data_IF_003563977127
#
_entry.id   IF_003563977127
#
_cell.length_a   1.000
_cell.length_b   1.000
_cell.length_c   1.000
_cell.angle_alpha   90.00
_cell.angle_beta   90.00
_cell.angle_gamma   90.00
#
_symmetry.space_group_name_H-M   'P 1'
#
loop_
_entity.id
_entity.type
_entity.pdbx_description
1 polymer ?
#
# COMPACT_ATOMS: atom_id res chain seq x y z
N UNK A 1 -7.02 -14.89 14.98
CA UNK A 1 -6.08 -13.97 15.42
C UNK A 1 -7.56 -12.91 15.51
N UNK A 2 -7.97 -12.42 16.97
CA UNK A 2 -8.96 -11.19 17.12
C UNK A 2 -8.75 -10.32 16.03
N UNK A 3 -9.75 -10.23 15.53
CA UNK A 3 -10.25 -8.92 14.46
C UNK A 3 -10.65 -7.51 15.05
N UNK A 4 -9.18 -6.98 14.87
CA UNK A 4 -9.15 -5.38 15.85
C UNK A 4 -10.28 -4.75 15.28
N UNK A 5 -11.37 -3.86 15.51
CA UNK A 5 -12.26 -2.98 14.96
C UNK A 5 -11.42 -1.80 14.61
N UNK A 6 -12.16 -1.29 13.14
CA UNK A 6 -11.60 0.21 13.11
C UNK A 6 -11.44 1.35 14.05
N UNK A 7 -12.88 1.17 14.79
CA UNK A 7 -13.27 1.82 16.23
C UNK A 7 -11.81 2.09 17.20
N UNK A 8 -11.51 0.33 17.74
CA UNK A 8 -9.90 0.24 18.85
C UNK A 8 -9.04 0.37 17.89
N UNK A 9 -9.01 0.64 16.29
CA UNK A 9 -7.72 0.93 15.74
C UNK A 9 -7.26 2.68 16.10
N UNK A 10 -8.38 3.13 15.56
CA UNK A 10 -8.58 4.78 15.78
C UNK A 10 -8.32 5.40 17.53
N UNK A 11 -8.85 4.41 18.60
CA UNK A 11 -8.64 4.99 19.69
C UNK A 11 -7.29 4.56 20.15
N UNK A 12 -6.42 3.45 19.68
CA UNK A 12 -5.31 3.14 20.14
C UNK A 12 -3.98 4.55 19.33
N UNK A 13 -4.48 4.79 17.85
CA UNK A 13 -3.98 5.66 17.39
C UNK A 13 -3.91 7.18 17.49
N UNK A 14 -4.88 7.46 18.74
CA UNK A 14 -5.40 8.76 18.91
C UNK A 14 -4.31 9.95 19.97
N UNK A 15 -4.40 10.74 19.05
CA UNK A 15 -3.21 11.85 19.07
C UNK A 15 -1.44 11.28 18.36
N UNK A 16 -1.43 10.10 17.50
CA UNK A 16 -0.61 10.61 16.96
C UNK A 16 -0.71 10.96 15.41
N UNK A 17 -0.01 11.15 14.58
CA UNK A 17 0.51 11.83 13.90
C UNK A 17 -0.26 11.71 11.99
N UNK A 18 -0.74 10.30 12.70
CA UNK A 18 -1.49 10.29 11.35
C UNK A 18 -3.14 10.65 11.51
N UNK A 19 -3.42 10.23 13.02
CA UNK A 19 -4.95 10.84 13.58
C UNK A 19 -4.86 12.15 13.18
N UNK A 20 -4.68 13.20 12.96
CA UNK A 20 -4.29 14.47 13.21
C UNK A 20 -4.60 14.82 11.21
N UNK A 21 -4.23 13.90 10.88
CA UNK A 21 -4.02 14.46 9.54
C UNK A 21 -5.18 13.58 8.61
N UNK A 22 -5.42 12.38 9.11
CA UNK A 22 -6.81 11.97 8.94
C UNK A 22 -8.13 12.74 8.93
N UNK A 23 -8.12 13.15 10.43
CA UNK A 23 -8.97 14.31 11.21
C UNK A 23 -9.02 15.67 9.89
N UNK A 24 -7.87 16.08 9.79
CA UNK A 24 -7.72 17.29 8.33
C UNK A 24 -8.40 16.34 7.00
N UNK A 25 -8.39 15.06 6.53
CA UNK A 25 -9.01 14.72 5.28
C UNK A 25 -10.66 14.23 5.55
N UNK A 26 -11.14 14.40 6.86
CA UNK A 26 -12.04 13.89 7.21
C UNK A 26 -13.41 15.12 7.36
N UNK A 27 -12.39 16.33 7.38
CA UNK A 27 -13.58 17.67 7.46
C UNK A 27 -14.66 17.35 6.39
N UNK A 28 -15.76 18.48 6.99
CA UNK A 28 -16.79 18.27 6.04
C UNK A 28 -17.39 19.03 5.29
N UNK A 29 -18.06 18.47 4.42
CA UNK A 29 -18.58 18.58 3.11
C UNK A 29 -19.91 18.61 2.76
N UNK A 30 -19.92 20.43 2.42
CA UNK A 30 -21.05 20.50 2.06
C UNK A 30 -21.82 20.34 0.70
N UNK A 31 -22.70 19.42 0.90
CA UNK A 31 -23.52 18.45 0.00
C UNK A 31 -24.37 19.06 -1.29
N UNK A 32 -24.35 20.21 -1.56
CA UNK A 32 -26.00 20.64 -2.06
C UNK A 32 -24.64 21.19 -3.50
N UNK A 33 -23.41 20.96 -3.80
CA UNK A 33 -23.04 21.19 -5.12
C UNK A 33 -22.02 19.90 -5.13
N UNK A 34 -22.24 19.58 -6.78
CA UNK A 34 -21.29 18.59 -7.58
C UNK A 34 -20.81 18.79 -8.39
N UNK A 35 -19.13 18.59 -8.10
CA UNK A 35 -18.70 18.73 -8.91
C UNK A 35 -18.96 18.20 -10.50
N UNK A 36 -18.33 18.25 -11.81
CA UNK A 36 -18.71 17.77 -13.01
C UNK A 36 -18.27 16.37 -12.89
N UNK A 37 -17.02 16.06 -12.48
CA UNK A 37 -16.67 14.74 -12.04
C UNK A 37 -17.95 14.09 -11.60
N UNK A 38 -17.95 14.37 -10.50
CA UNK A 38 -18.73 13.71 -9.35
C UNK A 38 -20.10 13.67 -9.94
N UNK A 39 -20.21 14.55 -11.24
CA UNK A 39 -21.94 13.97 -11.47
C UNK A 39 -22.14 13.11 -12.48
N UNK A 40 -21.00 12.56 -13.22
CA UNK A 40 -20.59 11.50 -13.78
C UNK A 40 -21.55 10.32 -13.09
N UNK A 41 -21.63 9.86 -11.28
CA UNK A 41 -21.79 9.25 -10.72
C UNK A 41 -23.54 9.41 -10.79
N UNK A 42 -24.55 9.37 -11.92
CA UNK A 42 -25.48 9.82 -11.89
C UNK A 42 -26.58 9.01 -11.98
N UNK A 43 -26.55 7.52 -11.77
CA UNK A 43 -27.04 6.39 -11.18
C UNK A 43 -26.56 5.94 -10.12
N UNK A 44 -25.32 6.74 -9.59
CA UNK A 44 -25.24 6.34 -8.40
C UNK A 44 -25.66 6.57 -6.81
N UNK A 45 -26.05 6.00 -5.28
CA UNK A 45 -26.51 6.84 -4.15
C UNK A 45 -25.78 8.22 -3.90
N UNK A 46 -26.34 8.59 -3.55
CA UNK A 46 -26.28 10.15 -2.96
C UNK A 46 -24.80 10.01 -2.39
N UNK A 47 -24.36 8.61 -1.29
CA UNK A 47 -23.02 8.84 -0.25
C UNK A 47 -22.35 8.14 -1.82
N UNK A 48 -22.29 7.87 -2.70
CA UNK A 48 -21.00 7.82 -3.89
C UNK A 48 -20.64 9.12 -4.51
N UNK A 49 -21.55 10.10 -4.32
CA UNK A 49 -21.37 11.55 -4.88
C UNK A 49 -20.83 12.19 -3.84
N UNK A 50 -21.24 11.98 -2.38
CA UNK A 50 -20.21 12.65 -1.38
C UNK A 50 -19.04 12.23 -0.98
N UNK A 51 -18.98 11.15 -1.54
CA UNK A 51 -17.56 10.34 -1.65
C UNK A 51 -16.50 11.14 -2.18
N UNK A 52 -17.21 11.26 -3.46
CA UNK A 52 -16.59 11.78 -4.78
C UNK A 52 -15.87 13.27 -4.16
N UNK A 53 -16.98 13.67 -3.78
CA UNK A 53 -16.81 15.17 -3.60
C UNK A 53 -16.19 15.51 -2.15
N UNK A 54 -15.68 14.48 -1.10
CA UNK A 54 -14.79 14.48 -0.43
C UNK A 54 -13.57 13.94 -0.71
N UNK A 55 -12.84 13.37 -1.78
CA UNK A 55 -12.20 12.77 -2.25
C UNK A 55 -11.08 14.12 -2.85
N UNK A 56 -12.09 14.98 -3.78
CA UNK A 56 -11.83 16.37 -4.29
C UNK A 56 -11.18 16.98 -3.57
N UNK A 57 -12.01 16.80 -2.59
CA UNK A 57 -12.05 18.50 -1.51
C UNK A 57 -10.76 18.16 -0.26
N UNK A 58 -10.47 16.88 -0.28
CA UNK A 58 -9.21 16.13 0.76
C UNK A 58 -7.99 16.11 -0.43
N UNK A 59 -8.01 16.37 -1.63
CA UNK A 59 -6.60 16.56 -2.50
C UNK A 59 -6.25 17.83 -2.41
N UNK A 60 -7.01 18.75 -2.90
CA UNK A 60 -7.42 20.16 -2.54
C UNK A 60 -6.86 21.03 -1.24
N UNK A 61 -7.42 20.33 -0.28
CA UNK A 61 -6.80 20.51 1.42
C UNK A 61 -5.43 19.90 1.32
N UNK A 62 -4.78 18.70 1.44
CA UNK A 62 -3.75 18.04 1.16
C UNK A 62 -2.61 19.05 0.63
N UNK A 63 -3.14 19.70 -0.57
CA UNK A 63 -1.51 20.34 -1.51
C UNK A 63 -2.05 21.82 -0.75
N UNK A 64 -2.52 22.26 0.07
CA UNK A 64 -3.09 23.93 0.51
C UNK A 64 -1.94 23.79 1.99
N UNK A 65 -2.79 22.72 2.69
CA UNK A 65 -2.30 22.64 4.69
C UNK A 65 -0.79 21.59 5.39
N UNK A 66 -1.11 20.52 4.26
CA UNK A 66 0.35 19.93 4.27
C UNK A 66 1.67 20.49 3.28
N UNK A 67 1.73 21.03 2.66
CA UNK A 67 2.65 21.54 1.77
C UNK A 67 4.11 21.53 2.21
N UNK A 68 4.23 21.70 3.61
CA UNK A 68 5.92 21.59 4.31
C UNK A 68 6.25 20.61 4.57
N UNK A 69 5.07 19.15 4.28
CA UNK A 69 5.81 17.71 4.31
C UNK A 69 6.07 16.93 3.52
N UNK A 70 6.92 16.08 3.20
CA UNK A 70 7.48 15.70 2.16
C UNK A 70 7.05 15.09 1.42
N UNK A 71 6.73 14.96 0.19
CA UNK A 71 5.93 14.61 -1.07
C UNK A 71 5.32 13.23 -0.63
N UNK A 72 6.29 11.84 -0.70
CA UNK A 72 5.87 10.36 -0.06
C UNK A 72 4.96 10.59 1.33
N UNK A 73 5.36 11.45 2.13
CA UNK A 73 4.59 11.55 2.95
C UNK A 73 3.20 11.55 3.37
N UNK A 74 2.77 12.90 2.32
CA UNK A 74 1.43 13.86 2.05
C UNK A 74 0.91 12.73 1.46
N UNK A 75 0.96 12.30 0.42
CA UNK A 75 0.48 11.29 -0.61
C UNK A 75 0.49 9.82 -0.25
N UNK A 76 1.08 9.10 0.69
CA UNK A 76 0.70 8.29 1.45
C UNK A 76 -0.43 8.53 2.08
N UNK A 77 -0.41 9.13 3.53
CA UNK A 77 -1.76 9.24 3.94
C UNK A 77 -3.05 9.63 3.43
N UNK A 78 -2.88 10.41 2.32
CA UNK A 78 -3.92 10.52 1.08
C UNK A 78 -4.83 9.14 0.66
N UNK A 79 -3.44 8.83 -0.32
CA UNK A 79 -3.76 6.86 -0.49
C UNK A 79 -4.52 6.22 0.57
N UNK A 80 -3.89 6.18 1.63
CA UNK A 80 -4.36 4.86 2.44
C UNK A 80 -5.98 5.23 2.98
N UNK A 81 -6.06 6.80 3.12
CA UNK A 81 -7.27 7.36 3.63
C UNK A 81 -8.20 7.45 2.42
N UNK A 82 -7.88 7.26 0.93
CA UNK A 82 -8.87 6.86 0.61
C UNK A 82 -9.18 5.53 -0.44
N UNK A 83 -8.44 5.36 0.01
CA UNK A 83 -8.37 3.21 0.52
C UNK A 83 -9.60 2.95 1.31
N UNK A 84 -9.38 3.27 2.90
CA UNK A 84 -10.27 3.14 3.93
C UNK A 84 -11.28 3.77 3.33
N UNK A 85 -11.88 4.67 2.79
CA UNK A 85 -13.19 5.08 2.87
C UNK A 85 -13.76 4.66 1.77
N UNK A 86 -12.91 4.45 0.72
CA UNK A 86 -13.86 2.24 -0.42
C UNK A 86 -13.90 1.42 0.61
N UNK A 87 -13.40 0.75 1.05
CA UNK A 87 -13.09 -0.36 2.17
C UNK A 87 -14.69 0.39 3.03
N UNK A 88 -14.72 1.32 3.65
CA UNK A 88 -15.71 1.11 4.39
C UNK A 88 -17.01 1.57 3.99
N UNK A 89 -16.99 1.91 2.52
CA UNK A 89 -18.17 2.21 2.01
C UNK A 89 -18.62 0.70 1.16
N UNK A 90 -18.20 0.31 0.50
CA UNK A 90 -18.41 -0.72 -0.18
C UNK A 90 -17.67 -2.53 0.21
N UNK A 91 -17.11 -2.62 1.27
CA UNK A 91 -16.62 -3.66 1.89
C UNK A 91 -17.33 -4.90 1.89
N UNK A 92 -18.60 -4.14 2.53
CA UNK A 92 -19.65 -4.96 3.28
C UNK A 92 -20.85 -5.39 1.90
N UNK A 93 -20.21 -6.52 0.76
CA UNK A 93 -20.98 -6.80 0.23
C UNK A 93 -20.16 -7.52 -1.15
N UNK A 94 -18.86 -6.81 -1.25
CA UNK A 94 -17.79 -7.18 -2.24
C UNK A 94 -16.58 -7.74 -2.18
N UNK A 95 -15.95 -8.45 -2.84
CA UNK A 95 -14.62 -8.70 -2.74
C UNK A 95 -13.40 -7.87 -3.05
N UNK A 96 -13.47 -7.23 -3.77
CA UNK A 96 -12.84 -6.56 -4.71
C UNK A 96 -13.05 -5.02 -5.36
N UNK A 97 -12.46 -4.16 -5.61
CA UNK A 97 -13.02 -2.88 -6.05
C UNK A 97 -13.33 -2.89 -7.20
N UNK A 98 -12.83 -3.87 -8.13
CA UNK A 98 -12.85 -3.90 -9.83
C UNK A 98 -14.66 -4.56 -9.72
N UNK A 99 -15.61 -4.89 -8.73
CA UNK A 99 -16.59 -5.42 -8.56
C UNK A 99 -17.39 -3.95 -8.63
N UNK A 100 -16.86 -2.91 -8.67
CA UNK A 100 -17.83 -1.81 -8.17
C UNK A 100 -17.74 -0.54 -9.66
N UNK A 101 -18.81 -0.49 -10.08
CA UNK A 101 -17.62 0.54 -11.71
C UNK A 101 -17.81 1.70 -10.60
N UNK A 102 -18.39 2.32 -9.53
CA UNK A 102 -18.45 3.78 -9.05
C UNK A 102 -17.22 4.17 -8.61
N UNK A 103 -16.27 2.83 -8.04
CA UNK A 103 -15.24 2.90 -7.19
C UNK A 103 -14.34 3.46 -8.11
N UNK A 104 -14.12 2.95 -9.40
CA UNK A 104 -13.44 3.76 -10.71
C UNK A 104 -13.55 5.33 -10.83
N UNK A 105 -14.81 5.75 -10.94
CA UNK A 105 -15.29 6.93 -11.67
C UNK A 105 -15.06 7.71 -10.22
N UNK A 106 -14.69 7.40 -9.13
CA UNK A 106 -14.24 8.00 -7.93
C UNK A 106 -13.18 8.57 -7.61
N UNK A 107 -12.25 7.50 -8.14
CA UNK A 107 -11.16 7.98 -8.52
C UNK A 107 -10.25 8.46 -9.65
N UNK A 108 -11.03 8.41 -10.86
CA UNK A 108 -10.78 9.64 -11.79
C UNK A 108 -11.28 10.74 -11.50
N UNK A 109 -12.27 10.69 -10.80
CA UNK A 109 -12.61 12.33 -10.46
C UNK A 109 -11.37 13.09 -9.64
N UNK A 110 -10.86 12.01 -8.71
CA UNK A 110 -9.85 12.57 -7.85
C UNK A 110 -8.74 12.62 -8.86
N UNK A 111 -8.17 11.92 -10.04
CA UNK A 111 -7.46 12.23 -10.80
C UNK A 111 -7.37 12.85 -11.92
N UNK A 112 -8.51 13.54 -12.04
CA UNK A 112 -8.55 14.94 -12.54
C UNK A 112 -8.11 16.56 -11.73
N UNK A 113 -8.97 15.91 -10.31
CA UNK A 113 -8.24 16.84 -9.56
C UNK A 113 -6.50 17.34 -9.69
N UNK A 114 -5.41 16.06 -9.16
CA UNK A 114 -4.65 15.64 -9.63
C UNK A 114 -3.50 16.61 -10.68
N UNK A 115 -4.49 16.37 -11.76
CA UNK A 115 -3.96 17.66 -12.96
C UNK A 115 -3.63 18.56 -12.76
N UNK A 116 -4.57 19.33 -11.78
CA UNK A 116 -4.80 20.52 -11.44
C UNK A 116 -3.49 21.10 -10.37
N UNK A 117 -3.30 20.36 -9.69
CA UNK A 117 -2.16 20.67 -8.66
C UNK A 117 -0.90 20.74 -9.08
N UNK A 118 -1.03 20.21 -9.99
CA UNK A 118 1.13 20.07 -10.36
C UNK A 118 1.57 19.33 -9.48
N UNK A 119 2.79 20.23 -8.86
CA UNK A 119 3.78 19.53 -7.60
C UNK A 119 3.38 18.78 -6.69
N UNK A 120 2.16 19.76 -6.31
CA UNK A 120 1.41 18.90 -5.63
C UNK A 120 0.40 17.87 -5.63
N UNK A 121 0.28 17.06 -6.55
CA UNK A 121 -0.22 16.22 -7.39
C UNK A 121 -0.23 14.89 -6.09
N UNK A 122 -0.83 14.12 -5.62
CA UNK A 122 -1.07 12.97 -5.05
C UNK A 122 -0.97 11.70 -6.14
N UNK A 123 -0.19 11.33 -6.66
CA UNK A 123 -0.63 9.90 -8.03
C UNK A 123 -0.54 8.08 -6.31
N UNK A 124 -2.13 8.14 -7.16
CA UNK A 124 -1.95 6.60 -6.22
C UNK A 124 -2.59 5.41 -7.39
N UNK A 125 -2.77 4.40 -7.09
CA UNK A 125 -2.99 2.79 -8.02
C UNK A 125 -4.61 2.99 -8.19
N UNK A 126 -5.26 2.57 -8.86
CA UNK A 126 -6.34 1.46 -9.44
C UNK A 126 -5.73 0.23 -9.76
N UNK A 127 -6.11 -0.81 -9.06
CA UNK A 127 -6.11 -2.01 -9.07
C UNK A 127 -7.18 -2.81 -8.98
N UNK A 128 -8.07 -3.28 -10.42
CA UNK A 128 -9.34 -3.99 -9.89
C UNK A 128 -9.56 -5.39 -9.30
N UNK A 129 -8.21 -5.86 -8.65
CA UNK A 129 -7.86 -6.86 -8.63
C UNK A 129 -7.99 -6.71 -7.07
N UNK A 130 -7.64 -5.46 -6.28
CA UNK A 130 -7.31 -5.47 -5.17
C UNK A 130 -9.04 -5.63 -4.38
N UNK A 131 -8.19 -6.78 -3.45
CA UNK A 131 -10.05 -6.80 -2.25
C UNK A 131 -9.71 -5.98 -1.74
N UNK A 132 -10.58 -5.69 -0.77
CA UNK A 132 -11.24 -4.88 0.39
C UNK A 132 -9.96 -5.28 1.39
N UNK A 133 -9.50 -6.47 1.79
CA UNK A 133 -8.80 -6.79 2.87
C UNK A 133 -7.46 -6.05 2.32
N UNK A 134 -7.04 -6.13 1.24
CA UNK A 134 -5.55 -5.64 0.88
C UNK A 134 -5.77 -4.00 1.24
N UNK A 135 -6.66 -3.68 0.62
CA UNK A 135 -6.80 -1.95 1.25
C UNK A 135 -6.92 -1.55 2.83
N UNK A 136 -7.47 -2.78 3.69
CA UNK A 136 -7.13 -2.34 5.27
C UNK A 136 -5.67 -2.99 5.51
N UNK A 137 -5.32 -4.21 4.43
CA UNK A 137 -3.59 -4.32 5.35
C UNK A 137 -2.81 -3.28 4.85
N UNK A 138 -2.90 -2.75 3.90
CA UNK A 138 -1.63 -1.76 3.30
C UNK A 138 -2.20 -0.57 4.23
N UNK A 139 -3.34 0.05 4.43
CA UNK A 139 -3.80 1.53 5.31
C UNK A 139 -2.35 0.85 6.65
N UNK A 140 -3.06 -0.02 7.12
CA UNK A 140 -2.64 -0.23 8.80
C UNK A 140 -0.91 -0.52 8.88
N UNK A 141 -0.30 -0.98 7.87
CA UNK A 141 0.76 -1.30 7.75
C UNK A 141 1.26 0.39 7.75
N UNK A 142 1.27 0.77 6.52
CA UNK A 142 1.66 2.13 6.28
C UNK A 142 1.15 2.81 7.35
N UNK A 143 -0.23 2.61 8.27
CA UNK A 143 -0.13 3.58 9.75
C UNK A 143 1.12 2.97 10.60
N UNK A 144 1.64 1.89 10.77
CA UNK A 144 1.84 1.26 11.93
C UNK A 144 3.49 2.10 11.45
N UNK A 145 4.36 2.19 10.26
CA UNK A 145 5.16 2.64 9.80
C UNK A 145 5.25 3.65 10.17
N UNK A 146 4.37 5.26 9.75
CA UNK A 146 4.00 6.47 10.07
C UNK A 146 4.51 6.31 12.03
N UNK A 147 3.35 5.45 12.25
CA UNK A 147 3.46 6.10 14.08
C UNK A 147 4.47 5.02 14.72
N UNK A 148 5.68 4.39 13.73
CA UNK A 148 6.46 3.72 14.88
C UNK A 148 7.42 4.01 15.89
N UNK A 149 8.00 5.70 15.46
CA UNK A 149 8.68 6.28 16.86
C UNK A 149 7.13 6.97 17.75
N UNK A 150 6.22 7.30 17.56
CA UNK A 150 5.18 7.44 18.44
C UNK A 150 5.29 6.48 18.92
N UNK A 151 4.69 5.09 18.81
CA UNK A 151 4.16 3.85 19.29
C UNK A 151 5.67 2.97 20.14
N UNK A 152 6.81 3.31 19.82
CA UNK A 152 8.32 2.81 20.38
C UNK A 152 8.26 4.22 21.50
N UNK A 153 7.88 5.05 21.48
CA UNK A 153 8.54 6.11 22.93
C UNK A 153 6.74 6.20 23.48
N UNK A 154 6.17 4.99 23.36
CA UNK A 154 5.36 5.07 24.57
C UNK A 154 5.61 5.16 26.14
N UNK A 155 6.75 5.05 26.55
CA UNK A 155 7.63 4.76 27.48
C UNK A 155 7.73 6.01 28.38
N UNK A 156 7.84 7.21 27.24
CA UNK A 156 8.47 8.94 27.20
C UNK A 156 6.72 9.58 28.25
N UNK A 157 5.46 8.64 27.82
CA UNK A 157 4.37 9.25 28.44
C UNK A 157 4.10 8.49 30.02
N UNK A 158 5.24 7.54 30.90
CA UNK A 158 5.11 7.29 31.96
C UNK A 158 5.78 5.63 32.27
N UNK A 159 5.37 4.77 32.73
CA UNK A 159 5.35 2.97 32.95
C UNK A 159 5.40 2.40 31.80
N UNK A 160 6.34 1.67 31.93
CA UNK A 160 6.19 0.27 30.85
C UNK A 160 4.78 -0.25 30.30
N UNK A 161 3.93 -0.29 31.57
CA UNK A 161 2.67 -0.74 31.43
C UNK A 161 1.47 0.10 30.85
N UNK A 162 2.10 1.44 30.34
CA UNK A 162 1.37 2.09 29.29
C UNK A 162 1.78 2.24 27.41
N UNK A 163 3.14 1.21 27.47
CA UNK A 163 2.95 0.27 26.06
C UNK A 163 2.22 -1.04 26.16
N UNK A 164 1.78 -1.41 27.37
CA UNK A 164 0.89 -2.31 27.08
C UNK A 164 -0.67 -2.11 26.30
N UNK A 165 -1.09 -1.24 26.17
CA UNK A 165 -2.20 -0.61 25.50
C UNK A 165 -1.62 -0.72 24.20
N UNK A 166 -0.53 -1.04 23.60
CA UNK A 166 -0.70 -1.02 21.67
C UNK A 166 -0.68 -2.83 21.42
N UNK A 167 0.01 -3.71 22.50
CA UNK A 167 0.23 -5.05 22.25
C UNK A 167 -0.83 -5.93 21.51
N UNK A 168 -1.80 -5.35 21.37
CA UNK A 168 -3.04 -5.53 20.47
C UNK A 168 -3.10 -5.62 19.21
N UNK A 169 -2.72 -3.79 18.91
CA UNK A 169 -2.22 -3.08 17.70
C UNK A 169 -1.34 -4.45 17.00
N UNK A 170 -0.22 -4.60 17.29
CA UNK A 170 1.26 -4.56 17.52
C UNK A 170 1.17 -6.21 17.13
N UNK A 171 0.58 -6.94 17.77
CA UNK A 171 0.24 -8.63 17.42
C UNK A 171 -0.69 -8.72 16.28
N UNK A 172 -1.73 -7.47 15.43
CA UNK A 172 -2.32 -7.48 14.31
C UNK A 172 -1.83 -7.35 13.53
N UNK A 173 -0.70 -6.14 13.54
CA UNK A 173 0.45 -5.65 12.70
C UNK A 173 1.16 -6.87 12.11
N UNK A 174 1.83 -8.16 13.07
CA UNK A 174 2.45 -8.97 13.41
C UNK A 174 2.16 -9.95 12.28
N UNK A 175 0.74 -10.16 12.33
CA UNK A 175 0.26 -11.07 11.25
C UNK A 175 -0.36 -10.73 9.89
N UNK A 176 -0.38 -9.51 9.33
CA UNK A 176 -0.09 -8.66 8.45
C UNK A 176 1.01 -8.86 7.68
N UNK A 177 1.70 -8.00 8.71
CA UNK A 177 3.23 -7.63 8.35
C UNK A 177 4.33 -9.40 7.60
N UNK A 178 3.66 -10.40 8.16
CA UNK A 178 4.17 -11.78 7.95
C UNK A 178 3.82 -11.87 6.60
N UNK A 179 2.84 -11.69 6.44
CA UNK A 179 2.21 -11.50 4.95
C UNK A 179 2.36 -10.81 3.85
N UNK A 180 2.68 -9.76 4.04
CA UNK A 180 3.38 -8.65 3.37
C UNK A 180 5.01 -8.56 2.95
N UNK A 181 5.69 -9.24 4.32
CA UNK A 181 6.93 -8.98 3.69
C UNK A 181 7.78 -9.94 2.71
N UNK A 182 6.94 -11.13 2.69
CA UNK A 182 6.93 -12.05 1.42
C UNK A 182 7.07 -11.55 0.00
N UNK A 183 5.89 -10.54 -0.04
CA UNK A 183 5.90 -10.28 -1.06
C UNK A 183 6.40 -8.50 -1.57
N UNK A 184 6.48 -7.92 -0.31
CA UNK A 184 7.16 -6.36 -0.66
C UNK A 184 8.69 -6.50 -0.23
N UNK A 185 9.72 -7.41 0.27
CA UNK A 185 10.99 -7.58 0.23
C UNK A 185 11.70 -8.56 -0.28
N UNK A 186 12.38 -7.92 -1.25
CA UNK A 186 13.37 -8.60 -2.14
C UNK A 186 14.81 -8.37 -1.09
N UNK A 187 15.46 -9.66 -0.53
CA UNK A 187 16.71 -9.59 -0.23
C UNK A 187 18.09 -10.36 -0.68
N UNK A 188 19.23 -9.63 -0.56
CA UNK A 188 20.08 -10.21 -1.18
C UNK A 188 21.46 -10.66 -0.14
N UNK A 189 21.70 -11.68 -0.07
CA UNK A 189 22.37 -12.47 0.88
C UNK A 189 23.73 -11.82 1.14
N UNK A 190 24.66 -11.11 0.04
CA UNK A 190 26.32 -10.47 0.27
C UNK A 190 25.73 -9.38 0.86
N UNK A 191 24.58 -9.02 0.92
CA UNK A 191 24.41 -7.67 1.41
C UNK A 191 24.02 -6.94 2.61
N UNK A 192 22.97 -8.03 3.00
CA UNK A 192 22.19 -7.57 3.89
C UNK A 192 21.46 -6.72 3.50
N UNK A 193 21.25 -5.77 2.40
CA UNK A 193 20.31 -4.69 1.94
C UNK A 193 18.74 -5.89 1.10
N UNK A 194 17.86 -5.00 1.49
CA UNK A 194 16.78 -5.47 1.30
C UNK A 194 16.11 -4.37 0.28
N UNK A 195 15.00 -4.77 -1.06
CA UNK A 195 15.24 -3.75 -1.78
C UNK A 195 13.35 -3.97 -1.47
N UNK A 196 12.92 -2.29 -1.27
CA UNK A 196 11.35 -2.60 -0.57
C UNK A 196 10.90 -2.70 -2.05
N UNK A 197 9.66 -3.41 -2.26
CA UNK A 197 8.99 -3.36 -3.66
C UNK A 197 7.34 -2.58 -3.23
N UNK A 198 7.22 -2.21 -2.17
CA UNK A 198 6.11 -2.02 -1.57
C UNK A 198 6.01 -0.90 -0.91
N UNK A 199 6.93 0.57 -1.54
CA UNK A 199 7.77 1.48 -0.72
C UNK A 199 6.59 2.27 -0.03
N UNK A 200 5.35 2.50 -0.61
CA UNK A 200 4.59 3.35 -0.25
C UNK A 200 3.96 3.03 0.76
N UNK A 201 3.43 1.82 1.17
CA UNK A 201 2.80 1.29 2.59
C UNK A 201 3.80 0.09 3.28
N UNK A 202 4.93 -0.10 3.00
CA UNK A 202 6.06 -1.35 3.78
C UNK A 202 7.43 -0.44 4.00
N UNK A 203 7.91 -1.04 4.95
CA UNK A 203 9.22 -1.64 5.03
C UNK A 203 10.14 -2.35 5.81
N UNK A 204 11.11 -2.68 5.09
CA UNK A 204 11.59 -4.22 5.02
C UNK A 204 12.84 -4.20 5.88
N UNK A 205 13.04 -2.69 6.60
CA UNK A 205 14.33 -2.84 7.65
C UNK A 205 14.10 -3.75 8.82
N UNK A 206 14.60 -3.92 9.62
CA UNK A 206 14.64 -5.02 10.61
C UNK A 206 13.83 -4.33 12.24
N UNK A 207 14.61 -2.65 12.31
CA UNK A 207 13.82 -2.16 12.92
C UNK A 207 12.40 -1.91 13.23
N UNK A 208 11.89 -2.25 12.11
CA UNK A 208 10.14 -2.15 12.23
C UNK A 208 9.71 -3.54 12.37
N UNK A 209 10.58 -4.39 12.62
CA UNK A 209 9.62 -5.95 13.00
C UNK A 209 9.26 -6.06 14.15
N UNK A 210 7.40 -6.51 13.60
CA UNK A 210 6.71 -6.37 15.04
C UNK A 210 6.76 -7.30 16.41
N UNK A 211 7.48 -8.36 15.93
CA UNK A 211 7.65 -8.75 16.81
C UNK A 211 8.49 -8.85 18.01
N UNK A 212 9.64 -7.68 18.20
CA UNK A 212 10.49 -7.51 18.50
C UNK A 212 9.76 -5.73 19.69
N UNK A 213 9.17 -5.39 19.31
CA UNK A 213 8.25 -4.57 19.74
C UNK A 213 7.06 -5.53 20.63
N UNK A 214 6.46 -6.59 20.34
CA UNK A 214 5.79 -7.40 21.34
C UNK A 214 6.53 -7.78 22.74
N UNK A 215 8.06 -7.94 21.99
CA UNK A 215 8.82 -8.60 23.15
C UNK A 215 9.31 -7.39 23.87
N UNK A 216 9.32 -6.20 23.42
CA UNK A 216 10.18 -4.83 23.90
C UNK A 216 8.77 -4.50 25.28
N UNK A 217 8.18 -4.28 24.57
CA UNK A 217 6.42 -4.29 25.71
C UNK A 217 5.66 -5.13 26.45
N UNK A 218 6.52 -6.32 26.93
CA UNK A 218 6.28 -7.37 27.44
C UNK A 218 4.57 -8.02 26.98
N UNK A 219 4.18 -7.73 26.04
CA UNK A 219 3.14 -8.29 25.71
C UNK A 219 3.06 -10.12 25.34
N UNK A 220 1.51 -10.60 25.91
CA UNK A 220 1.91 -12.06 25.95
C UNK A 220 1.50 -12.81 24.52
N UNK A 221 1.57 -12.35 23.30
CA UNK A 221 1.49 -12.49 22.29
C UNK A 221 3.24 -12.40 21.50
N UNK A 222 3.87 -12.19 22.41
CA UNK A 222 5.40 -12.66 21.47
C UNK A 222 5.63 -13.76 21.58
N UNK A 223 6.37 -13.93 20.13
CA UNK A 223 6.79 -15.36 19.95
C UNK A 223 8.25 -15.18 19.79
N UNK A 224 8.22 -15.82 21.34
CA UNK A 224 10.19 -16.59 21.53
C UNK A 224 10.68 -17.47 20.21
N UNK A 225 10.02 -18.09 19.46
CA UNK A 225 10.66 -18.99 18.35
C UNK A 225 10.54 -18.19 17.54
N UNK A 226 10.24 -16.88 16.91
CA UNK A 226 10.37 -16.26 15.48
C UNK A 226 11.29 -15.47 15.76
N UNK A 227 12.52 -15.00 14.82
CA UNK A 227 13.31 -13.91 15.13
C UNK A 227 13.51 -13.26 13.41
N UNK A 228 13.49 -12.08 13.47
CA UNK A 228 13.60 -11.39 12.20
C UNK A 228 14.71 -12.44 11.35
N UNK A 229 15.80 -12.96 11.26
CA UNK A 229 16.73 -13.56 10.66
C UNK A 229 15.57 -15.24 10.19
N UNK A 230 15.30 -15.82 10.97
CA UNK A 230 13.88 -16.54 10.13
C UNK A 230 13.07 -16.31 8.87
N UNK A 231 12.53 -14.82 9.65
CA UNK A 231 11.87 -14.65 8.27
C UNK A 231 12.85 -13.67 6.98
N UNK A 232 13.94 -13.12 7.36
CA UNK A 232 14.73 -13.37 6.17
C UNK A 232 15.04 -14.23 5.61
N UNK A 233 15.78 -15.47 5.78
CA UNK A 233 15.75 -16.61 5.84
C UNK A 233 14.93 -16.80 4.25
N UNK A 234 13.49 -16.87 4.58
CA UNK A 234 12.44 -17.05 3.93
C UNK A 234 12.06 -16.16 2.75
N UNK A 235 12.84 -14.80 2.73
CA UNK A 235 12.57 -14.07 1.74
C UNK A 235 14.10 -13.57 0.91
N UNK A 236 15.41 -14.17 1.33
CA UNK A 236 16.59 -14.00 0.72
C UNK A 236 16.71 -14.71 -0.61
N UNK A 237 16.95 -14.04 -1.09
CA UNK A 237 17.10 -14.85 -2.96
C UNK A 237 18.64 -15.58 -2.41
N UNK A 238 18.52 -17.44 -2.44
CA UNK A 238 19.85 -18.17 -1.97
C UNK A 238 20.88 -18.25 -2.90
N UNK A 239 22.42 -17.26 -2.36
CA UNK A 239 22.94 -17.63 -3.50
C UNK A 239 23.46 -18.79 -3.80
N UNK A 240 23.35 -20.23 -2.80
CA UNK A 240 23.45 -21.64 -2.78
C UNK A 240 22.75 -21.89 -4.59
N UNK A 241 21.19 -21.41 -4.57
CA UNK A 241 20.62 -21.83 -5.84
C UNK A 241 21.42 -20.89 -6.95
N UNK A 242 21.72 -19.66 -7.33
CA UNK A 242 22.81 -18.98 -8.42
C UNK A 242 24.31 -19.54 -8.03
N UNK A 243 24.86 -19.82 -7.39
CA UNK A 243 26.16 -20.47 -7.56
C UNK A 243 26.00 -22.34 -8.03
N UNK A 244 25.08 -22.76 -7.28
CA UNK A 244 25.09 -24.04 -8.01
C UNK A 244 24.52 -24.54 -9.60
N UNK A 245 23.71 -23.62 -9.60
CA UNK A 245 22.84 -23.16 -11.05
C UNK A 245 24.59 -22.61 -12.15
N UNK A 246 25.20 -22.08 -11.33
CA UNK A 246 26.61 -21.72 -12.36
C UNK A 246 27.42 -22.36 -12.24
N UNK A 247 27.76 -23.82 -11.32
CA UNK A 247 28.53 -24.79 -11.15
C UNK A 247 28.17 -25.86 -11.30
N UNK A 248 27.14 -26.46 -12.30
CA UNK A 248 27.09 -27.66 -12.70
C UNK A 248 26.83 -28.06 -13.85
N UNK A 249 27.21 -29.00 -14.10
CA UNK A 249 26.63 -29.36 -16.02
C UNK A 249 25.41 -29.54 -16.20
N UNK A 250 24.33 -29.31 -15.22
CA UNK A 250 23.03 -29.50 -14.87
C UNK A 250 22.36 -28.14 -14.82
N UNK A 251 23.15 -27.03 -14.49
CA UNK A 251 23.02 -25.54 -13.96
C UNK A 251 21.69 -25.01 -14.67
N UNK A 252 21.94 -25.06 -16.17
CA UNK A 252 20.77 -24.62 -16.82
C UNK A 252 19.30 -25.25 -16.12
N UNK A 253 19.24 -26.56 -16.04
CA UNK A 253 18.32 -27.34 -15.79
C UNK A 253 17.80 -26.77 -14.07
N UNK A 254 18.70 -26.88 -13.44
CA UNK A 254 18.47 -26.31 -11.99
C UNK A 254 17.74 -24.58 -11.81
N UNK A 255 18.43 -23.80 -12.78
CA UNK A 255 17.68 -22.63 -13.29
C UNK A 255 16.71 -22.58 -13.39
N UNK A 256 16.30 -23.63 -14.90
CA UNK A 256 15.18 -23.53 -15.17
C UNK A 256 14.24 -23.83 -14.12
N UNK A 257 14.43 -24.91 -13.83
CA UNK A 257 13.35 -24.99 -12.10
C UNK A 257 13.17 -23.93 -10.83
N UNK A 258 14.14 -23.80 -10.87
CA UNK A 258 14.13 -22.34 -9.43
C UNK A 258 13.24 -21.61 -10.19
N UNK A 259 13.62 -20.54 -11.75
CA UNK A 259 12.94 -20.03 -12.53
C UNK A 259 11.55 -20.50 -13.13
N UNK A 260 11.66 -21.66 -13.17
CA UNK A 260 10.21 -22.38 -12.92
C UNK A 260 9.27 -22.65 -11.49
N UNK A 261 9.49 -22.70 -10.69
CA UNK A 261 9.14 -22.46 -9.26
C UNK A 261 8.61 -21.02 -8.90
N UNK A 262 9.62 -20.17 -9.37
CA UNK A 262 9.23 -18.95 -9.55
C UNK A 262 8.39 -18.23 -10.45
N UNK A 263 8.43 -18.93 -11.50
CA UNK A 263 7.39 -18.56 -12.34
C UNK A 263 6.20 -19.65 -12.27
N UNK A 264 6.32 -20.41 -11.79
CA UNK A 264 5.16 -20.81 -11.18
C UNK A 264 4.20 -20.19 -9.84
N UNK A 265 5.05 -19.46 -8.99
CA UNK A 265 4.80 -18.32 -8.16
C UNK A 265 3.97 -16.98 -8.63
N UNK A 266 5.22 -16.91 -9.87
CA UNK A 266 4.75 -15.82 -10.68
C UNK A 266 3.75 -15.71 -11.55
N UNK A 267 3.35 -16.99 -12.06
CA UNK A 267 2.68 -17.57 -13.08
C UNK A 267 1.39 -17.59 -12.73
N UNK A 268 1.15 -17.91 -11.46
CA UNK A 268 0.22 -17.78 -10.51
C UNK A 268 -0.33 -16.40 -9.99
N UNK A 269 0.46 -15.48 -10.01
CA UNK A 269 0.45 -13.90 -10.07
C UNK A 269 0.01 -13.57 -11.61
N UNK A 270 0.76 -14.41 -12.84
CA UNK A 270 1.07 -13.67 -13.89
C UNK A 270 -0.16 -14.58 -15.19
N UNK A 271 -0.67 -15.42 -14.41
CA UNK A 271 -2.27 -15.75 -15.37
C UNK A 271 -3.53 -14.90 -15.42
N UNK A 272 -3.27 -13.56 -13.91
CA UNK A 272 -4.08 -12.95 -13.13
C UNK A 272 -3.63 -11.11 -14.30
N UNK A 273 -2.15 -11.40 -14.45
CA UNK A 273 -1.72 -9.88 -14.98
C UNK A 273 -1.70 -9.91 -16.58
N UNK A 274 -1.68 -10.91 -17.19
CA UNK A 274 -1.73 -11.09 -18.56
C UNK A 274 -3.06 -11.43 -19.04
N UNK A 275 -4.47 -11.46 -18.52
CA UNK A 275 -5.70 -10.94 -18.68
C UNK A 275 -5.74 -9.84 -18.94
N UNK A 276 -4.86 -9.06 -17.81
CA UNK A 276 -4.92 -7.35 -17.83
C UNK A 276 -4.52 -7.19 -19.14
N UNK A 277 -3.15 -7.45 -19.64
CA UNK A 277 -2.07 -7.26 -20.93
C UNK A 277 -2.69 -7.15 -21.97
N UNK A 278 -4.03 -8.14 -21.96
CA UNK A 278 -4.48 -8.67 -23.29
C UNK A 278 -5.89 -7.72 -23.55
N UNK A 279 -6.28 -6.99 -22.49
CA UNK A 279 -7.27 -5.93 -22.01
C UNK A 279 -6.36 -4.54 -22.84
N UNK A 280 -5.53 -4.27 -22.39
CA UNK A 280 -4.84 -2.80 -22.40
C UNK A 280 -4.67 -3.28 -24.06
N UNK A 281 -3.82 -3.96 -24.56
CA UNK A 281 -3.54 -4.44 -25.79
C UNK A 281 -4.77 -3.96 -26.89
N UNK A 282 -6.12 -4.39 -26.20
CA UNK A 282 -7.33 -3.87 -27.20
C UNK A 282 -7.60 -2.43 -27.21
N UNK A 283 -7.43 -2.16 -26.33
CA UNK A 283 -8.08 -0.51 -25.82
C UNK A 283 -6.86 0.28 -26.89
N UNK A 284 -5.74 0.41 -26.89
CA UNK A 284 -4.31 0.50 -27.54
C UNK A 284 -4.34 0.45 -29.02
N UNK A 285 -5.36 -0.08 -29.35
CA UNK A 285 -5.25 -0.42 -31.09
C UNK A 285 -6.42 0.43 -31.83
N UNK A 286 -6.96 0.85 -31.11
CA UNK A 286 -7.93 1.91 -31.42
C UNK A 286 -7.39 3.22 -32.10
N UNK A 287 -6.51 3.53 -32.62
CA UNK A 287 -6.10 4.49 -33.80
C UNK A 287 -6.58 6.14 -33.28
N UNK A 288 -6.05 6.92 -33.94
CA UNK A 288 -4.98 7.16 -34.86
C UNK A 288 -3.92 8.82 -35.13
N UNK A 289 -3.38 8.11 -35.97
CA UNK A 289 -2.67 9.27 -36.88
C UNK A 289 -1.52 9.81 -36.22
N UNK A 290 -0.03 9.94 -37.00
CA UNK A 290 1.21 10.29 -38.01
C UNK A 290 1.50 11.28 -37.82
N UNK A 291 3.06 11.39 -37.14
CA UNK A 291 3.97 12.25 -37.56
C UNK A 291 5.17 12.43 -37.29
N UNK A 292 6.11 11.61 -38.08
CA UNK A 292 7.81 11.18 -38.10
C UNK A 292 8.44 12.58 -38.40
N UNK A 293 9.54 12.95 -37.33
CA UNK A 293 10.42 13.94 -37.31
C UNK A 293 11.72 13.06 -36.95
N UNK A 294 12.39 13.03 -38.18
CA UNK A 294 13.56 12.64 -38.03
C UNK A 294 14.87 13.21 -37.96
N UNK A 295 15.95 12.83 -37.12
CA UNK A 295 16.91 14.46 -36.78
C UNK A 295 17.77 13.32 -36.69
N UNK A 296 19.19 13.59 -37.87
CA UNK A 296 20.22 12.74 -37.90
C UNK A 296 21.17 13.76 -37.22
N UNK A 297 22.42 12.92 -36.79
CA UNK A 297 23.38 13.74 -35.76
C UNK A 297 24.38 14.12 -37.16
N UNK A 298 25.31 14.97 -37.64
CA UNK A 298 26.46 15.44 -38.08
C UNK A 298 27.44 15.68 -37.05
N UNK A 299 28.71 14.31 -37.48
CA UNK A 299 30.13 15.04 -36.49
C UNK A 299 30.50 15.96 -37.48
N UNK A 300 31.56 16.35 -36.62
CA UNK A 300 32.51 17.74 -36.84
C UNK A 300 33.55 17.99 -35.58
#
# INVERSE_FOLDING_TARGET
MDVLSDSELEDILKGSTTNGIYDTLNGEVDSTSYSDNCKKLKNSGEDDKKLCTKVEKSLKNLSTKLSTTSENYRCGYFTYWLYDEVRKMYGNGHSKIGEVDDILTIFNAGYEINKTLGKDACYYDYKDYYTFNDLKEMKNLHDYFRNFDYIVNCKNSGSMDNCKKYCRYVSYVYGIYKNNIQRCCNCFYDSHKCTDMCKDYFNCQEMYYPNDLLYKFKCDTYNSNETFDDILALITTDRDAILKSRFTLFGSFIKKRILKKKMVNYNFHNDYSDEISSYERKLLSENPRRGRLHVSYQNA
#
